data_IF_522461590990
#
_entry.id   IF_522461590990
#
_cell.length_a   1.000
_cell.length_b   1.000
_cell.length_c   1.000
_cell.angle_alpha   90.00
_cell.angle_beta   90.00
_cell.angle_gamma   90.00
#
_symmetry.space_group_name_H-M   'P 1'
#
loop_
_entity.id
_entity.type
_entity.pdbx_description
1 polymer ?
#
# COMPACT_ATOMS: atom_id res chain seq x y z
N UNK A 1 -5.13 11.41 7.03
CA UNK A 1 -5.65 10.59 5.84
C UNK A 1 -7.13 10.20 5.72
N UNK A 2 -7.20 10.97 4.81
CA UNK A 2 -8.86 10.83 3.55
C UNK A 2 -9.48 9.25 3.96
N UNK A 3 -10.26 8.97 4.30
CA UNK A 3 -10.73 7.26 3.88
C UNK A 3 -11.40 6.78 2.81
N UNK A 4 -12.12 7.17 2.48
CA UNK A 4 -13.04 7.62 1.16
C UNK A 4 -12.26 7.52 -0.15
N UNK A 5 -11.73 6.63 -1.16
CA UNK A 5 -11.07 7.33 -2.33
C UNK A 5 -11.23 6.66 -3.19
N UNK A 6 -12.03 7.60 -4.20
CA UNK A 6 -12.77 7.19 -5.59
C UNK A 6 -11.14 6.07 -6.26
N UNK A 7 -12.03 5.76 -7.37
CA UNK A 7 -10.83 4.74 -8.69
C UNK A 7 -9.87 5.81 -9.18
N UNK A 8 -10.12 6.82 -9.41
CA UNK A 8 -9.42 7.98 -10.15
C UNK A 8 -8.05 8.71 -9.11
N UNK A 9 -8.88 8.83 -7.82
CA UNK A 9 -7.75 8.72 -6.64
C UNK A 9 -6.89 7.82 -5.80
N UNK A 10 -7.51 6.71 -6.01
CA UNK A 10 -6.70 5.38 -6.18
C UNK A 10 -5.06 5.03 -7.21
N UNK A 11 -5.80 5.65 -8.41
CA UNK A 11 -4.74 5.75 -9.64
C UNK A 11 -3.95 6.71 -9.19
N UNK A 12 -4.02 7.65 -9.12
CA UNK A 12 -3.26 9.13 -8.72
C UNK A 12 -2.13 9.07 -7.51
N UNK A 13 -3.12 9.09 -6.60
CA UNK A 13 -2.18 8.65 -5.09
C UNK A 13 -1.29 7.28 -4.70
N UNK A 14 -2.12 6.41 -5.15
CA UNK A 14 -1.95 4.87 -4.73
C UNK A 14 -1.60 3.82 -6.10
N UNK A 15 -1.10 4.69 -6.89
CA UNK A 15 -0.69 3.62 -7.76
C UNK A 15 0.77 3.74 -7.67
N UNK A 16 1.64 2.61 -7.82
CA UNK A 16 2.90 1.97 -7.50
C UNK A 16 3.69 2.46 -8.89
N UNK A 17 4.47 3.40 -8.97
CA UNK A 17 5.50 3.80 -9.89
C UNK A 17 6.15 2.43 -10.63
N UNK A 18 6.91 2.69 -11.56
CA UNK A 18 8.00 1.60 -11.79
C UNK A 18 8.96 1.69 -11.27
N UNK A 19 9.46 3.23 -10.47
CA UNK A 19 10.94 3.20 -9.72
C UNK A 19 10.55 2.81 -8.44
N UNK A 20 9.24 2.72 -7.87
CA UNK A 20 8.55 2.53 -6.38
C UNK A 20 8.22 1.44 -6.02
N UNK A 21 8.44 0.40 -7.22
CA UNK A 21 8.45 -1.09 -7.65
C UNK A 21 9.66 -1.72 -7.75
N UNK A 22 10.58 -1.22 -7.67
CA UNK A 22 12.14 -1.45 -7.84
C UNK A 22 12.97 -1.23 -6.11
N UNK A 23 11.93 -0.47 -5.56
CA UNK A 23 12.71 -0.08 -4.39
C UNK A 23 12.04 -0.80 -3.38
N UNK A 24 11.06 -2.38 -4.06
CA UNK A 24 10.62 -2.78 -2.97
C UNK A 24 11.36 -4.33 -2.75
N UNK A 25 11.54 -4.53 -1.27
CA UNK A 25 12.27 -5.63 -1.01
C UNK A 25 12.04 -7.19 -1.49
N UNK A 26 12.85 -7.74 -2.15
CA UNK A 26 12.44 -9.02 -3.27
C UNK A 26 12.16 -10.00 -1.97
N UNK A 27 12.43 -9.61 -0.70
CA UNK A 27 12.46 -11.39 0.04
C UNK A 27 10.84 -11.88 0.42
N UNK A 28 9.87 -11.00 0.35
CA UNK A 28 8.73 -11.36 0.77
C UNK A 28 7.40 -10.71 0.25
N UNK A 29 5.82 -10.69 0.04
CA UNK A 29 4.86 -10.38 -0.82
C UNK A 29 4.50 -9.16 0.29
N UNK A 30 3.86 -10.03 1.46
CA UNK A 30 3.71 -8.75 2.64
C UNK A 30 4.55 -8.22 2.96
N UNK A 31 6.21 -8.22 3.51
CA UNK A 31 7.20 -7.25 3.15
C UNK A 31 7.67 -6.00 2.16
N UNK A 32 7.03 -6.52 0.88
CA UNK A 32 6.62 -5.40 0.15
C UNK A 32 5.31 -4.66 -0.32
N UNK A 33 4.23 -5.28 0.57
CA UNK A 33 2.91 -4.39 0.66
C UNK A 33 3.36 -3.33 1.65
N UNK A 34 3.47 -3.76 3.22
CA UNK A 34 3.50 -2.72 4.40
C UNK A 34 4.92 -1.81 3.87
N UNK A 35 5.92 -1.69 3.28
CA UNK A 35 6.84 -0.69 2.49
C UNK A 35 6.06 0.14 1.86
N UNK A 36 5.55 -0.63 0.80
CA UNK A 36 4.34 0.20 -0.37
C UNK A 36 3.07 1.13 0.27
N UNK A 37 2.65 0.48 1.06
CA UNK A 37 1.68 1.25 1.78
C UNK A 37 2.41 2.29 2.81
N UNK A 38 3.36 2.28 3.33
CA UNK A 38 4.36 3.08 4.40
C UNK A 38 4.42 4.41 3.41
N UNK A 39 5.09 3.44 2.30
CA UNK A 39 6.03 4.74 1.05
C UNK A 39 4.56 5.86 0.83
N UNK A 40 3.64 5.24 0.19
CA UNK A 40 2.50 6.23 -0.44
C UNK A 40 1.93 7.20 1.02
N UNK A 41 1.84 6.21 1.86
CA UNK A 41 1.39 7.08 3.47
C UNK A 41 2.32 8.26 3.20
N UNK A 42 3.44 8.21 3.33
CA UNK A 42 4.35 9.26 3.64
C UNK A 42 4.03 10.13 2.39
N UNK A 43 4.59 9.94 1.53
CA UNK A 43 4.17 10.95 0.06
C UNK A 43 3.28 11.77 0.62
N UNK A 44 1.74 11.13 0.75
CA UNK A 44 0.62 11.78 0.81
C UNK A 44 0.30 12.89 2.19
N UNK A 45 0.54 11.86 3.11
CA UNK A 45 0.64 13.03 4.51
C UNK A 45 1.61 13.17 4.94
N UNK A 46 3.05 13.31 4.43
CA UNK A 46 4.68 13.46 4.86
C UNK A 46 4.57 13.20 6.36
N UNK A 47 4.68 12.02 6.90
CA UNK A 47 4.16 11.46 7.79
C UNK A 47 4.35 9.67 7.93
N UNK A 48 5.06 8.75 8.71
CA UNK A 48 4.69 7.49 8.58
C UNK A 48 3.18 7.32 9.56
N UNK A 49 2.33 6.07 8.90
CA UNK A 49 1.34 6.02 9.93
C UNK A 49 1.83 5.47 10.92
N UNK A 50 0.92 5.50 11.65
CA UNK A 50 1.17 4.94 13.45
C UNK A 50 0.86 3.46 13.64
N UNK A 51 -0.53 3.16 12.96
CA UNK A 51 -0.92 2.15 12.71
C UNK A 51 -1.49 1.70 11.61
N UNK A 52 -2.15 0.06 11.40
CA UNK A 52 -3.09 -0.24 10.47
C UNK A 52 -4.46 0.71 10.25
N UNK A 53 -4.94 1.10 11.19
CA UNK A 53 -5.90 1.63 11.41
C UNK A 53 -6.02 3.17 10.48
N UNK A 54 -4.71 3.54 10.46
CA UNK A 54 -4.85 4.94 9.76
C UNK A 54 -4.74 4.75 8.31
N UNK A 55 -4.42 3.17 7.70
CA UNK A 55 -4.51 2.83 6.01
C UNK A 55 -5.91 2.84 5.85
N UNK A 56 -6.31 3.11 4.90
CA UNK A 56 -8.15 3.32 3.97
C UNK A 56 -7.78 1.81 3.73
N UNK A 57 -8.56 0.85 4.15
CA UNK A 57 -8.96 -0.36 3.54
C UNK A 57 -8.87 -0.43 2.10
N UNK A 58 -9.62 0.46 1.13
CA UNK A 58 -9.59 0.45 0.06
C UNK A 58 -7.87 0.53 -0.76
N UNK A 59 -7.40 1.41 -0.19
CA UNK A 59 -6.15 2.02 -0.95
C UNK A 59 -5.18 0.33 -0.07
N UNK A 60 -5.37 -0.14 0.81
CA UNK A 60 -4.55 -1.17 0.94
C UNK A 60 -5.04 -2.58 0.23
N UNK A 61 -6.32 -2.83 -0.44
CA UNK A 61 -6.58 -3.51 -1.31
C UNK A 61 -5.78 -3.61 -3.23
N UNK A 62 -6.52 -2.01 -3.05
CA UNK A 62 -5.82 -1.38 -4.62
C UNK A 62 -4.21 -1.39 -4.63
N UNK A 63 -3.69 -0.98 -3.78
CA UNK A 63 -1.88 -1.61 -3.70
C UNK A 63 -1.84 -3.31 -3.65
N UNK A 64 -2.19 -3.75 -2.65
CA UNK A 64 -1.84 -5.23 -2.83
C UNK A 64 -2.43 -6.16 -4.06
N UNK A 65 -3.04 -5.51 -4.76
CA UNK A 65 -3.50 -5.78 -5.97
C UNK A 65 -2.09 -5.90 -7.11
N UNK A 66 -1.47 -4.67 -7.12
CA UNK A 66 -0.46 -4.69 -7.97
C UNK A 66 1.04 -5.56 -7.67
N UNK A 67 0.67 -5.52 -6.62
CA UNK A 67 2.21 -6.99 -5.16
C UNK A 67 1.86 -7.83 -6.16
N UNK A 68 0.76 -8.48 -5.59
CA UNK A 68 0.43 -9.75 -5.78
C UNK A 68 0.03 -10.28 -6.83
N UNK A 69 -0.48 -9.88 -7.77
CA UNK A 69 -1.18 -10.03 -8.60
C UNK A 69 -2.39 -11.28 -8.70
N UNK A 70 -3.53 -10.40 -7.99
CA UNK A 70 -4.92 -11.13 -7.67
C UNK A 70 -4.95 -11.34 -6.55
N UNK A 71 -5.87 -10.72 -5.77
CA UNK A 71 -5.76 -10.23 -3.97
C UNK A 71 -6.70 -12.17 -3.36
N UNK A 72 -6.05 -12.84 -3.60
CA UNK A 72 -5.92 -14.43 -2.69
C UNK A 72 -5.33 -15.00 -1.76
N UNK A 73 -4.54 -13.86 -1.05
CA UNK A 73 -3.78 -14.27 0.03
C UNK A 73 -3.60 -13.30 1.02
N UNK A 74 -4.67 -12.45 1.47
CA UNK A 74 -4.95 -11.51 2.48
C UNK A 74 -5.51 -12.04 3.70
N UNK A 75 -5.27 -13.45 4.33
CA UNK A 75 -5.42 -13.06 5.77
C UNK A 75 -4.53 -12.87 6.77
N UNK A 76 -2.89 -12.92 6.47
CA UNK A 76 -1.73 -13.07 7.47
C UNK A 76 -0.64 -11.90 7.22
N UNK A 77 -1.03 -10.44 6.89
CA UNK A 77 -0.59 -9.52 7.14
C UNK A 77 -0.10 -9.41 8.71
N UNK A 78 0.90 -8.84 9.26
CA UNK A 78 1.65 -9.04 10.41
C UNK A 78 2.76 -7.63 10.29
N UNK A 79 2.49 -6.75 10.79
CA UNK A 79 3.12 -5.24 11.29
C UNK A 79 3.37 -4.98 12.49
N UNK A 80 4.03 -6.14 13.33
CA UNK A 80 4.96 -5.71 14.24
C UNK A 80 6.49 -5.44 14.11
#
# INVERSE_FOLDING_TARGET
MKRNWNEEELQEFWALSPEERALLPAKSPARRLGFALQLKFLQIEGRFPSSRRDLPAIALRFVAEQIEGHARHFKNYDLD
#
